data_IF_901772118075
#
_entry.id   IF_901772118075
#
_cell.length_a   1.000
_cell.length_b   1.000
_cell.length_c   1.000
_cell.angle_alpha   90.00
_cell.angle_beta   90.00
_cell.angle_gamma   90.00
#
_symmetry.space_group_name_H-M   'P 1'
#
loop_
_entity.id
_entity.type
_entity.pdbx_description
1 polymer ?
#
# COMPACT_ATOMS: atom_id res chain seq x y z
N UNK A 1 -7.06 10.85 -29.43
CA UNK A 1 -6.73 10.23 -28.05
C UNK A 1 -8.78 10.37 -27.38
N UNK A 2 -9.11 12.11 -27.57
CA UNK A 2 -10.38 11.96 -27.30
C UNK A 2 -11.91 11.26 -27.31
N UNK A 3 -11.78 10.83 -28.99
CA UNK A 3 -12.98 10.15 -29.25
C UNK A 3 -12.30 8.85 -28.90
N UNK A 4 -11.40 7.96 -28.95
CA UNK A 4 -11.35 6.68 -28.11
C UNK A 4 -12.13 6.52 -26.80
N UNK A 5 -11.65 7.99 -25.89
CA UNK A 5 -12.10 7.77 -24.48
C UNK A 5 -13.28 7.87 -24.76
N UNK A 6 -14.65 8.79 -25.55
CA UNK A 6 -15.68 8.47 -25.47
C UNK A 6 -16.50 7.16 -26.05
N UNK A 7 -15.60 6.52 -26.87
CA UNK A 7 -15.94 5.21 -27.31
C UNK A 7 -15.92 4.19 -26.09
N UNK A 8 -14.95 4.05 -25.32
CA UNK A 8 -14.77 3.30 -23.80
C UNK A 8 -15.76 3.77 -22.84
N UNK A 9 -16.49 4.91 -22.55
CA UNK A 9 -17.23 5.69 -22.09
C UNK A 9 -18.59 5.02 -22.27
N UNK A 10 -18.57 4.71 -23.40
CA UNK A 10 -20.07 4.25 -23.89
C UNK A 10 -20.24 2.53 -23.81
N UNK A 11 -19.42 2.05 -23.66
CA UNK A 11 -19.12 0.46 -23.44
C UNK A 11 -19.54 -0.15 -22.07
N UNK A 12 -19.29 0.90 -20.78
CA UNK A 12 -19.73 0.65 -19.93
C UNK A 12 -21.00 1.44 -19.22
N UNK A 13 -21.88 2.03 -20.02
CA UNK A 13 -23.33 2.31 -19.80
C UNK A 13 -23.93 0.83 -19.66
N UNK A 14 -24.55 0.86 -18.23
CA UNK A 14 -25.98 0.20 -17.92
C UNK A 14 -27.06 0.76 -18.22
N UNK A 15 -28.38 0.73 -19.19
CA UNK A 15 -29.77 1.39 -19.02
C UNK A 15 -30.98 -0.04 -18.35
N UNK A 16 -31.43 0.35 -17.76
CA UNK A 16 -32.16 -0.29 -17.08
C UNK A 16 -33.75 0.43 -17.31
N UNK A 17 -34.85 -0.02 -18.28
CA UNK A 17 -36.16 0.60 -18.59
C UNK A 17 -36.73 -0.03 -18.05
N UNK A 18 -37.84 0.52 -17.12
CA UNK A 18 -39.34 -0.56 -16.13
C UNK A 18 -40.42 0.20 -16.95
N UNK A 19 -40.36 0.14 -18.00
CA UNK A 19 -41.65 0.46 -19.14
C UNK A 19 -43.16 -0.54 -18.64
N UNK A 20 -42.79 -1.91 -18.50
CA UNK A 20 -43.83 -2.49 -17.87
C UNK A 20 -45.39 -2.20 -17.59
N UNK A 21 -44.97 -1.48 -16.49
CA UNK A 21 -46.32 -0.36 -15.83
C UNK A 21 -46.97 0.88 -16.29
N UNK A 22 -46.56 1.72 -16.58
CA UNK A 22 -46.50 2.42 -17.92
C UNK A 22 -46.90 1.96 -19.33
N UNK A 23 -46.54 1.03 -19.67
CA UNK A 23 -47.20 0.51 -21.09
C UNK A 23 -48.52 0.17 -20.76
N UNK A 24 -48.62 -0.99 -19.56
CA UNK A 24 -49.64 -1.19 -19.39
C UNK A 24 -51.01 -0.50 -19.35
N UNK A 25 -50.85 0.70 -18.29
CA UNK A 25 -52.04 1.44 -17.95
C UNK A 25 -51.82 2.81 -19.43
N UNK A 26 -51.12 2.78 -20.26
CA UNK A 26 -51.37 3.72 -21.59
C UNK A 26 -51.92 2.25 -22.19
N UNK A 27 -51.67 1.17 -22.70
CA UNK A 27 -52.93 0.47 -22.99
C UNK A 27 -54.21 0.04 -22.95
N UNK A 28 -54.11 0.16 -21.55
CA UNK A 28 -55.55 -0.19 -20.75
C UNK A 28 -56.55 1.01 -21.36
N UNK A 29 -55.58 2.23 -21.13
CA UNK A 29 -56.52 3.81 -21.29
C UNK A 29 -56.84 4.17 -23.00
N UNK A 30 -55.91 3.46 -24.06
CA UNK A 30 -56.08 3.21 -25.06
C UNK A 30 -57.62 2.19 -25.36
N UNK A 31 -57.07 0.88 -24.99
CA UNK A 31 -58.46 0.02 -25.24
C UNK A 31 -59.73 0.62 -24.50
N UNK A 32 -60.17 1.48 -23.29
CA UNK A 32 -60.94 2.55 -22.43
C UNK A 32 -61.09 3.38 -23.68
N UNK A 33 -60.69 4.10 -24.26
CA UNK A 33 -61.04 5.39 -25.07
C UNK A 33 -61.68 4.84 -26.38
N UNK A 34 -61.06 3.65 -27.13
CA UNK A 34 -61.37 3.21 -28.36
C UNK A 34 -62.51 2.25 -27.55
N UNK A 35 -63.02 1.31 -26.84
CA UNK A 35 -64.25 1.26 -26.82
C UNK A 35 -65.30 1.71 -25.93
N UNK A 36 -64.85 3.37 -25.83
CA UNK A 36 -66.27 4.18 -24.72
C UNK A 36 -66.63 5.28 -26.20
N UNK A 37 -65.71 5.17 -27.18
CA UNK A 37 -65.40 6.56 -27.87
C UNK A 37 -65.23 7.85 -27.72
N UNK A 38 -64.72 7.75 -26.27
CA UNK A 38 -64.75 8.89 -25.32
C UNK A 38 -63.10 9.24 -25.24
N UNK A 39 -62.79 10.68 -25.77
CA UNK A 39 -61.62 11.61 -25.70
C UNK A 39 -60.98 12.00 -24.53
N UNK A 40 -61.95 11.59 -23.38
CA UNK A 40 -61.21 11.66 -21.89
C UNK A 40 -60.02 10.85 -22.00
N UNK A 41 -60.38 9.38 -22.24
CA UNK A 41 -59.28 8.55 -21.92
C UNK A 41 -58.24 8.50 -22.33
N UNK A 42 -58.14 9.42 -24.04
CA UNK A 42 -56.90 9.36 -24.99
C UNK A 42 -56.01 10.80 -24.48
N UNK A 43 -56.39 11.42 -23.38
CA UNK A 43 -55.80 13.04 -22.80
C UNK A 43 -54.73 11.92 -22.04
N UNK A 44 -55.14 10.98 -20.93
CA UNK A 44 -54.13 10.58 -20.09
C UNK A 44 -53.14 10.00 -20.30
N UNK A 45 -53.50 9.01 -21.42
CA UNK A 45 -52.95 7.89 -22.39
C UNK A 45 -51.85 8.46 -22.89
N UNK A 46 -52.12 9.65 -23.86
CA UNK A 46 -51.07 10.56 -24.27
C UNK A 46 -50.25 11.30 -23.22
N UNK A 47 -50.05 11.63 -22.36
CA UNK A 47 -49.68 12.55 -21.31
C UNK A 47 -48.44 11.60 -20.57
N UNK A 48 -49.27 10.51 -20.39
CA UNK A 48 -48.38 9.60 -19.82
C UNK A 48 -46.84 8.91 -20.75
N UNK A 49 -47.90 8.84 -21.92
CA UNK A 49 -46.65 8.13 -23.20
C UNK A 49 -45.63 9.60 -23.22
N UNK A 50 -46.02 10.90 -23.18
CA UNK A 50 -45.16 11.96 -23.15
C UNK A 50 -44.43 12.28 -22.06
N UNK A 51 -44.74 11.96 -21.17
CA UNK A 51 -44.14 11.98 -19.80
C UNK A 51 -42.97 10.83 -20.01
N UNK A 52 -43.11 9.53 -20.34
CA UNK A 52 -42.10 8.75 -20.34
C UNK A 52 -41.32 8.79 -21.12
N UNK A 53 -41.54 9.67 -22.20
CA UNK A 53 -40.77 9.90 -23.44
C UNK A 53 -39.39 10.80 -22.67
N UNK A 54 -40.12 11.86 -22.35
CA UNK A 54 -39.53 13.17 -22.00
C UNK A 54 -38.60 12.64 -20.58
N UNK A 55 -38.93 12.19 -19.76
CA UNK A 55 -37.66 11.33 -18.89
C UNK A 55 -36.83 10.57 -19.29
N UNK A 56 -37.14 9.64 -20.20
CA UNK A 56 -36.06 8.54 -20.97
C UNK A 56 -34.69 9.53 -21.46
N UNK A 57 -35.67 10.61 -22.45
CA UNK A 57 -35.01 11.54 -22.98
C UNK A 57 -33.86 12.84 -21.83
N UNK A 58 -34.55 13.17 -21.19
CA UNK A 58 -33.95 13.37 -19.93
C UNK A 58 -32.82 12.90 -19.46
N UNK A 59 -32.82 11.52 -18.66
CA UNK A 59 -31.81 10.94 -18.42
C UNK A 59 -30.64 10.58 -19.43
N UNK A 60 -30.90 10.47 -20.76
CA UNK A 60 -30.18 9.90 -21.89
C UNK A 60 -29.02 11.36 -21.95
N UNK A 61 -30.13 12.42 -22.22
CA UNK A 61 -29.21 13.89 -22.06
C UNK A 61 -28.41 14.31 -20.87
N UNK A 62 -28.65 13.82 -20.29
CA UNK A 62 -28.01 14.51 -18.81
C UNK A 62 -27.04 13.48 -18.46
N UNK A 63 -27.20 11.74 -18.75
CA UNK A 63 -25.65 11.35 -18.64
C UNK A 63 -24.43 11.75 -19.70
N UNK A 64 -25.41 12.11 -20.95
CA UNK A 64 -24.13 12.52 -21.75
C UNK A 64 -23.45 13.58 -21.68
N UNK A 65 -24.04 14.61 -20.57
CA UNK A 65 -23.64 15.67 -20.25
C UNK A 65 -23.23 16.17 -18.74
N UNK A 66 -23.08 14.50 -18.11
CA UNK A 66 -22.46 14.77 -17.03
C UNK A 66 -21.04 14.87 -16.37
N UNK A 67 -20.42 15.37 -16.04
CA UNK A 67 -19.27 15.78 -15.71
C UNK A 67 -18.88 15.49 -14.10
N UNK A 68 -18.51 14.83 -14.01
CA UNK A 68 -17.75 14.36 -12.44
C UNK A 68 -16.26 14.00 -12.50
N UNK A 69 -15.70 14.93 -10.77
CA UNK A 69 -14.40 15.34 -10.93
C UNK A 69 -14.54 14.82 -9.39
N UNK A 70 -13.24 13.98 -9.03
CA UNK A 70 -12.82 13.54 -7.61
C UNK A 70 -11.56 13.99 -7.47
N UNK A 71 -11.34 14.15 -6.64
CA UNK A 71 -9.77 15.18 -5.91
C UNK A 71 -9.91 14.61 -4.44
N UNK A 72 -8.80 14.12 -3.79
CA UNK A 72 -8.35 14.16 -3.06
C UNK A 72 -7.79 15.28 -1.99
N UNK A 73 -7.95 15.45 -0.98
CA UNK A 73 -7.11 17.27 -0.67
C UNK A 73 -5.55 16.89 -0.43
N UNK A 74 -5.02 15.61 -0.69
CA UNK A 74 -3.87 15.28 -0.31
C UNK A 74 -2.95 14.03 -0.91
N UNK A 75 -2.49 14.45 -1.95
CA UNK A 75 -1.64 13.06 -2.31
C UNK A 75 -1.08 11.73 -1.74
N UNK A 76 -0.93 12.07 -0.21
CA UNK A 76 -0.39 11.24 0.89
C UNK A 76 -0.70 11.35 2.10
N UNK A 77 -0.78 10.79 2.99
CA UNK A 77 -1.41 10.57 4.17
C UNK A 77 -0.90 9.37 5.05
N UNK A 78 -0.75 9.99 6.55
CA UNK A 78 -0.38 8.17 7.43
C UNK A 78 -1.83 8.07 7.65
N UNK A 79 -1.37 6.36 8.10
CA UNK A 79 -2.38 5.53 8.26
C UNK A 79 -3.02 6.31 9.47
N UNK A 80 -4.26 6.02 10.07
CA UNK A 80 -5.39 6.59 10.77
C UNK A 80 -5.96 7.98 10.31
N UNK A 81 -5.04 8.57 9.78
CA UNK A 81 -5.52 10.05 9.23
C UNK A 81 -6.65 10.50 8.56
N UNK A 82 -7.53 11.37 8.94
CA UNK A 82 -8.76 11.66 8.00
C UNK A 82 -8.49 12.36 6.72
N UNK A 83 -8.86 12.08 5.58
CA UNK A 83 -8.95 12.84 3.92
C UNK A 83 -10.15 13.23 3.73
N UNK A 84 -9.91 14.00 3.35
CA UNK A 84 -11.26 14.95 2.26
C UNK A 84 -11.39 14.60 1.00
N UNK A 85 -11.95 14.13 0.44
CA UNK A 85 -12.35 13.78 -0.86
C UNK A 85 -13.50 15.02 -1.50
N UNK A 86 -12.84 15.48 -1.92
CA UNK A 86 -13.45 16.58 -3.05
C UNK A 86 -14.59 16.09 -4.15
N UNK A 87 -15.56 15.88 -4.23
CA UNK A 87 -16.92 15.65 -5.66
C UNK A 87 -17.04 16.57 -6.09
N UNK A 88 -16.77 16.88 -7.24
CA UNK A 88 -17.44 17.92 -7.96
C UNK A 88 -18.64 17.46 -9.14
N UNK A 89 -20.04 17.63 -9.04
CA UNK A 89 -20.30 17.62 -9.87
C UNK A 89 -21.37 18.54 -10.91
N UNK A 90 -20.64 18.07 -12.52
CA UNK A 90 -21.54 19.35 -12.95
C UNK A 90 -22.19 18.82 -14.33
N UNK A 91 -23.25 19.27 -14.47
CA UNK A 91 -23.99 18.96 -15.34
C UNK A 91 -24.75 20.24 -16.60
N UNK A 92 -25.07 19.87 -17.68
CA UNK A 92 -25.33 21.02 -18.60
C UNK A 92 -26.78 20.36 -19.15
N UNK A 93 -27.98 21.29 -18.52
CA UNK A 93 -28.93 20.76 -19.00
C UNK A 93 -30.15 21.62 -17.99
N UNK A 94 -31.36 21.62 -18.67
CA UNK A 94 -32.31 22.55 -17.93
C UNK A 94 -33.34 21.42 -16.88
N UNK A 95 -33.61 20.10 -17.81
CA UNK A 95 -34.56 19.05 -17.73
C UNK A 95 -34.37 18.78 -16.00
N UNK A 96 -34.97 18.82 -14.70
CA UNK A 96 -34.93 18.16 -13.88
C UNK A 96 -35.21 16.85 -13.97
N UNK A 97 -34.18 16.29 -12.92
CA UNK A 97 -33.69 14.92 -12.79
C UNK A 97 -34.26 14.60 -11.33
N UNK A 98 -34.78 13.12 -10.96
CA UNK A 98 -34.96 12.65 -9.42
C UNK A 98 -33.30 12.55 -9.31
N UNK A 99 -32.94 12.48 -7.66
CA UNK A 99 -31.78 12.60 -7.24
C UNK A 99 -31.13 11.49 -7.68
N UNK A 100 -29.58 11.55 -7.68
CA UNK A 100 -28.54 10.60 -8.16
C UNK A 100 -27.83 9.84 -7.28
N UNK A 101 -27.65 8.98 -7.36
CA UNK A 101 -26.57 7.93 -6.68
C UNK A 101 -25.48 8.13 -6.87
N UNK A 102 -24.09 8.64 -6.07
CA UNK A 102 -23.13 8.36 -5.92
C UNK A 102 -22.43 6.78 -5.38
N UNK A 103 -21.81 6.08 -6.13
CA UNK A 103 -21.11 4.84 -5.59
C UNK A 103 -18.99 5.59 -5.50
N UNK A 104 -19.23 5.49 -4.51
CA UNK A 104 -17.49 6.07 -4.19
C UNK A 104 -16.62 4.13 -3.90
N UNK A 105 -15.96 4.63 -4.18
CA UNK A 105 -14.46 3.04 -4.29
C UNK A 105 -13.64 3.86 -3.51
N UNK A 106 -12.83 3.16 -3.11
CA UNK A 106 -11.46 3.26 -2.15
C UNK A 106 -11.55 3.86 -1.12
N UNK A 107 -12.86 3.82 -0.05
CA UNK A 107 -13.29 4.63 0.66
C UNK A 107 -13.87 3.84 1.80
N UNK A 108 -13.07 2.37 1.66
CA UNK A 108 -13.58 1.46 3.06
C UNK A 108 -13.06 1.75 4.03
N UNK A 109 -13.82 1.54 5.28
CA UNK A 109 -13.67 2.21 6.78
C UNK A 109 -14.80 2.04 7.58
N UNK A 110 -15.08 1.13 8.83
CA UNK A 110 -16.15 1.60 9.46
C UNK A 110 -16.42 3.19 9.81
N UNK A 111 -15.67 3.91 9.97
CA UNK A 111 -15.71 5.16 10.53
C UNK A 111 -15.83 6.15 9.25
N UNK A 112 -15.97 5.84 7.76
CA UNK A 112 -16.23 6.94 6.59
C UNK A 112 -17.03 6.92 6.77
N UNK A 113 -17.60 8.55 6.88
CA UNK A 113 -19.25 9.27 5.86
C UNK A 113 -19.06 8.81 4.71
N UNK A 114 -18.18 8.89 3.90
CA UNK A 114 -18.01 8.60 2.50
C UNK A 114 -18.64 7.19 2.34
N UNK A 115 -18.30 6.18 3.11
CA UNK A 115 -18.74 4.98 2.74
C UNK A 115 -20.18 4.32 2.05
N UNK A 116 -20.04 3.71 0.50
CA UNK A 116 -21.34 3.29 0.20
C UNK A 116 -21.84 4.36 -0.87
N UNK A 117 -23.20 4.00 -0.54
CA UNK A 117 -23.56 5.35 -1.83
C UNK A 117 -24.51 6.68 -1.28
N UNK A 118 -23.76 7.85 -2.02
CA UNK A 118 -24.22 8.86 -1.53
C UNK A 118 -25.56 9.29 -2.23
N UNK A 119 -26.35 9.76 -1.69
CA UNK A 119 -27.53 10.46 -2.78
C UNK A 119 -27.29 12.24 -2.84
N UNK A 120 -27.61 12.64 -4.30
CA UNK A 120 -26.89 13.75 -4.68
C UNK A 120 -27.96 14.56 -5.41
N UNK A 121 -29.11 15.30 -4.77
CA UNK A 121 -29.96 16.50 -6.02
C UNK A 121 -29.36 17.37 -6.61
N UNK A 122 -28.87 17.29 -7.83
CA UNK A 122 -28.17 17.88 -8.89
C UNK A 122 -29.68 19.13 -9.31
N UNK A 123 -29.09 20.46 -9.18
CA UNK A 123 -30.06 21.56 -10.23
C UNK A 123 -29.61 21.58 -11.09
N UNK A 124 -30.41 21.84 -12.49
CA UNK A 124 -30.09 22.23 -13.76
C UNK A 124 -29.47 23.14 -13.76
N UNK A 125 -28.29 22.67 -14.77
CA UNK A 125 -27.16 24.16 -14.99
C UNK A 125 -26.50 24.76 -14.11
N UNK A 126 -25.95 24.25 -12.87
CA UNK A 126 -24.87 23.99 -11.93
C UNK A 126 -24.23 23.08 -11.38
N UNK A 127 -23.12 23.73 -10.95
CA UNK A 127 -21.91 22.82 -10.71
C UNK A 127 -22.53 22.12 -9.09
N UNK A 128 -21.86 21.42 -8.22
CA UNK A 128 -22.27 21.22 -6.36
C UNK A 128 -21.10 20.42 -6.49
N UNK A 129 -20.40 20.86 -5.29
CA UNK A 129 -19.00 19.96 -4.29
C UNK A 129 -19.83 19.23 -3.52
N UNK A 130 -19.36 18.25 -3.00
CA UNK A 130 -19.42 17.46 -2.26
C UNK A 130 -18.35 17.29 -1.15
N UNK A 131 -18.07 17.52 -0.38
CA UNK A 131 -17.28 17.14 0.69
C UNK A 131 -17.58 15.72 1.39
N UNK A 132 -16.42 14.81 1.34
CA UNK A 132 -16.79 13.82 1.87
C UNK A 132 -15.22 13.10 2.62
N UNK A 133 -15.58 13.09 3.91
CA UNK A 133 -14.34 12.79 4.70
C UNK A 133 -14.01 11.66 4.88
N UNK A 134 -13.02 10.58 4.85
CA UNK A 134 -12.86 8.94 5.06
C UNK A 134 -11.72 9.07 5.84
N UNK A 135 -11.23 8.16 6.52
CA UNK A 135 -10.57 7.57 7.08
C UNK A 135 -9.60 6.70 6.28
N UNK A 136 -8.06 6.41 6.36
CA UNK A 136 -7.38 6.16 5.86
C UNK A 136 -7.12 5.15 6.85
N UNK A 137 -7.75 4.01 6.55
CA UNK A 137 -7.46 2.58 7.57
C UNK A 137 -6.22 2.11 7.35
N UNK A 138 -6.13 1.49 6.05
CA UNK A 138 -5.10 0.83 5.70
C UNK A 138 -4.05 1.30 4.63
N UNK A 139 -2.78 0.89 4.95
CA UNK A 139 -1.43 1.17 4.19
C UNK A 139 -1.99 0.71 2.52
N UNK A 140 -1.14 1.77 2.09
CA UNK A 140 -1.01 1.21 0.35
C UNK A 140 -1.64 2.57 -0.44
N UNK A 141 -1.48 2.02 -1.99
CA UNK A 141 -1.89 2.94 -2.93
C UNK A 141 -3.23 2.75 -3.18
N UNK A 142 -4.28 3.67 -2.76
CA UNK A 142 -5.77 3.98 -2.96
C UNK A 142 -6.02 4.75 -3.77
N UNK A 143 -7.08 4.88 -4.41
CA UNK A 143 -7.77 5.36 -5.56
C UNK A 143 -9.06 6.22 -5.14
N UNK A 144 -9.30 6.46 -4.63
CA UNK A 144 -10.39 7.38 -3.59
C UNK A 144 -10.63 8.25 -4.85
N UNK A 145 -12.15 7.62 -5.16
CA UNK A 145 -13.36 8.25 -6.49
C UNK A 145 -14.40 8.00 -6.29
N UNK A 146 -15.27 8.35 -7.06
CA UNK A 146 -16.68 7.81 -7.48
C UNK A 146 -16.80 7.00 -8.79
N UNK A 147 -16.91 5.58 -8.58
CA UNK A 147 -17.02 4.47 -9.00
C UNK A 147 -17.74 4.40 -10.06
N UNK A 148 -18.98 4.57 -9.57
CA UNK A 148 -20.58 4.72 -10.08
C UNK A 148 -21.60 5.96 -10.11
N UNK A 149 -22.06 6.53 -11.13
CA UNK A 149 -23.01 7.18 -10.91
C UNK A 149 -24.19 6.73 -11.55
N UNK A 150 -25.60 6.73 -10.68
CA UNK A 150 -26.88 6.33 -11.21
C UNK A 150 -28.03 7.65 -11.44
N UNK A 151 -28.13 7.76 -12.76
CA UNK A 151 -29.22 8.68 -12.89
C UNK A 151 -30.51 7.92 -13.02
N UNK A 152 -31.31 8.66 -12.80
CA UNK A 152 -33.19 8.09 -12.67
C UNK A 152 -33.70 9.28 -13.11
N UNK A 153 -35.28 8.87 -14.00
CA UNK A 153 -36.31 9.66 -13.79
C UNK A 153 -36.83 9.83 -12.44
N UNK A 154 -37.76 10.83 -12.90
CA UNK A 154 -38.67 11.31 -11.30
C UNK A 154 -39.52 10.08 -11.05
N UNK A 155 -40.04 9.47 -12.29
CA UNK A 155 -40.74 8.36 -12.50
C UNK A 155 -40.12 6.69 -12.26
N UNK A 156 -39.41 6.56 -11.98
CA UNK A 156 -38.18 5.67 -11.91
C UNK A 156 -37.89 4.85 -13.62
N UNK A 157 -38.71 4.99 -14.35
CA UNK A 157 -39.33 4.61 -16.12
C UNK A 157 -37.69 4.32 -16.50
N UNK A 158 -36.51 5.01 -16.46
CA UNK A 158 -35.40 5.01 -17.21
C UNK A 158 -34.42 5.14 -15.97
N UNK A 159 -33.53 4.16 -16.00
CA UNK A 159 -32.14 4.10 -15.16
C UNK A 159 -30.80 4.13 -15.35
N UNK A 160 -29.68 5.24 -15.69
CA UNK A 160 -28.61 4.73 -16.33
C UNK A 160 -27.80 4.65 -15.32
N UNK A 161 -27.05 3.47 -15.18
CA UNK A 161 -25.31 3.38 -14.45
C UNK A 161 -24.85 3.83 -15.23
N UNK A 162 -23.41 4.93 -15.21
CA UNK A 162 -22.37 5.25 -15.98
C UNK A 162 -21.31 4.95 -14.76
N UNK A 163 -19.74 4.82 -15.55
CA UNK A 163 -18.65 4.73 -14.65
C UNK A 163 -18.00 6.44 -15.41
N UNK A 164 -18.40 7.16 -14.42
CA UNK A 164 -17.32 8.53 -14.97
C UNK A 164 -15.86 8.55 -14.78
N UNK A 165 -14.99 9.12 -15.68
CA UNK A 165 -13.81 9.27 -15.90
C UNK A 165 -13.20 9.15 -14.68
N UNK A 166 -12.05 8.46 -13.95
CA UNK A 166 -11.67 8.75 -12.63
C UNK A 166 -10.55 9.38 -12.91
N UNK A 167 -10.62 10.93 -12.94
CA UNK A 167 -9.30 11.90 -13.21
C UNK A 167 -8.72 12.18 -11.64
N UNK A 168 -9.22 10.64 -10.80
CA UNK A 168 -8.31 11.05 -9.27
C UNK A 168 -7.37 10.44 -9.23
N UNK A 169 -6.09 11.22 -8.59
CA UNK A 169 -4.99 10.84 -8.33
C UNK A 169 -4.83 9.92 -7.69
N UNK A 170 -3.80 9.23 -7.49
CA UNK A 170 -3.24 7.99 -6.57
C UNK A 170 -3.33 8.61 -5.02
N UNK A 171 -3.76 8.10 -4.13
CA UNK A 171 -3.70 8.81 -2.75
C UNK A 171 -2.60 7.36 -1.90
N UNK A 172 -1.85 7.65 -1.51
CA UNK A 172 -0.33 6.91 -1.07
C UNK A 172 -0.29 7.30 0.60
N UNK A 173 -1.59 6.00 1.31
CA UNK A 173 -1.51 5.84 2.43
C UNK A 173 -0.15 5.22 3.49
N UNK A 174 0.60 6.18 3.93
CA UNK A 174 2.05 5.66 4.70
C UNK A 174 1.67 4.83 5.95
N UNK A 175 2.79 4.34 5.83
CA UNK A 175 2.35 3.24 7.52
C UNK A 175 2.98 4.53 8.54
N UNK A 176 2.15 4.16 9.72
CA UNK A 176 3.02 4.59 11.03
C UNK A 176 3.66 4.24 11.20
N UNK A 177 4.74 4.83 12.01
CA UNK A 177 6.07 4.71 12.86
C UNK A 177 5.70 4.51 14.12
N UNK A 178 6.17 3.41 14.71
CA UNK A 178 6.17 3.36 16.30
C UNK A 178 7.41 3.25 16.90
N UNK A 179 7.99 3.17 18.29
CA UNK A 179 9.65 3.00 19.01
C UNK A 179 9.56 1.48 18.97
N UNK A 180 10.34 1.52 18.34
CA UNK A 180 11.22 -0.15 18.57
C UNK A 180 12.68 -0.06 19.25
N UNK A 181 12.88 -1.32 20.50
CA UNK A 181 14.01 -1.26 20.75
C UNK A 181 15.16 -1.45 20.12
N UNK A 182 16.49 -0.28 20.55
CA UNK A 182 17.66 -0.44 19.30
C UNK A 182 17.67 -1.56 18.78
N UNK A 183 18.65 -1.82 17.99
CA UNK A 183 19.03 -2.66 16.75
C UNK A 183 20.70 -2.96 17.87
N UNK A 184 21.08 -4.29 18.25
CA UNK A 184 22.28 -4.69 18.58
C UNK A 184 22.70 -5.13 17.36
N UNK A 185 23.69 -4.51 17.20
CA UNK A 185 24.43 -5.46 15.54
C UNK A 185 25.59 -5.73 16.83
N UNK A 186 25.65 -7.68 16.92
CA UNK A 186 26.80 -8.18 16.94
C UNK A 186 28.05 -7.88 16.33
N UNK A 187 28.90 -7.46 17.32
CA UNK A 187 30.30 -7.57 17.05
C UNK A 187 30.56 -9.32 16.61
N UNK A 188 29.91 -9.83 15.63
CA UNK A 188 30.43 -11.07 15.72
C UNK A 188 31.86 -11.55 15.49
N UNK A 189 32.20 -12.72 15.87
CA UNK A 189 34.07 -12.92 15.55
C UNK A 189 34.51 -12.77 14.53
N UNK A 190 33.38 -12.93 13.12
CA UNK A 190 34.45 -12.39 11.97
C UNK A 190 33.85 -11.21 11.48
N UNK A 191 33.31 -10.11 12.14
CA UNK A 191 32.99 -8.87 11.58
C UNK A 191 34.43 -7.44 12.32
N UNK A 192 34.28 -7.75 13.46
CA UNK A 192 34.66 -6.55 14.78
C UNK A 192 35.76 -7.05 15.26
N UNK A 193 36.15 -8.19 15.24
CA UNK A 193 37.13 -8.64 16.20
C UNK A 193 38.49 -8.70 14.66
N UNK A 194 38.06 -9.11 13.48
CA UNK A 194 38.56 -8.71 12.16
C UNK A 194 38.22 -7.12 11.97
N UNK A 195 37.60 -6.15 12.66
CA UNK A 195 37.42 -5.03 12.34
C UNK A 195 38.11 -4.69 13.45
N UNK A 196 38.41 -4.46 14.65
CA UNK A 196 38.92 -4.39 16.26
C UNK A 196 40.20 -4.59 15.51
N UNK A 197 40.85 -5.89 15.31
CA UNK A 197 42.36 -6.40 15.21
C UNK A 197 42.39 -5.49 13.52
N UNK A 198 41.49 -4.78 12.71
CA UNK A 198 42.20 -4.54 11.33
C UNK A 198 42.48 -2.84 11.83
N UNK A 199 41.66 -2.81 13.14
CA UNK A 199 41.26 -0.88 13.66
C UNK A 199 42.73 -1.23 14.77
N UNK A 200 42.87 -2.17 15.64
CA UNK A 200 44.17 -2.18 16.48
C UNK A 200 45.44 -3.06 16.26
N UNK A 201 45.21 -3.97 15.36
CA UNK A 201 46.26 -4.73 14.81
C UNK A 201 47.13 -4.02 13.27
N UNK A 202 48.02 -3.11 13.99
CA UNK A 202 48.68 -2.01 13.16
C UNK A 202 49.86 -3.60 12.55
N UNK A 203 50.47 -4.50 12.91
CA UNK A 203 50.83 -5.85 12.84
C UNK A 203 50.43 -6.65 11.38
N UNK A 204 48.92 -6.40 10.96
CA UNK A 204 48.95 -7.11 9.56
C UNK A 204 48.36 -6.36 8.58
N UNK A 205 48.80 -5.39 7.65
CA UNK A 205 48.35 -4.51 6.51
C UNK A 205 47.76 -5.56 5.46
N UNK A 206 46.55 -5.98 5.50
CA UNK A 206 45.95 -6.36 3.73
C UNK A 206 46.63 -6.37 2.48
N UNK A 207 47.16 -4.63 2.26
CA UNK A 207 48.02 -4.32 1.01
C UNK A 207 49.10 -3.48 1.62
N UNK A 208 49.99 -3.26 0.43
CA UNK A 208 51.03 -2.67 0.62
C UNK A 208 51.59 -1.95 -0.66
N UNK A 209 51.33 0.33 -0.70
CA UNK A 209 51.17 0.82 -2.13
C UNK A 209 52.70 1.16 -2.00
N UNK A 210 53.08 1.75 -2.71
CA UNK A 210 54.18 3.03 -2.65
C UNK A 210 54.15 4.65 -2.13
N UNK A 211 55.41 4.06 -1.24
CA UNK A 211 54.75 5.58 -0.57
C UNK A 211 54.47 7.11 -1.77
N UNK A 212 53.91 7.66 -1.06
CA UNK A 212 53.47 9.73 -1.54
C UNK A 212 53.80 10.48 -0.86
N UNK A 213 54.41 11.43 -1.20
CA UNK A 213 54.75 12.86 -0.35
C UNK A 213 53.67 13.14 0.00
N UNK A 214 53.44 13.14 1.63
CA UNK A 214 52.44 13.49 2.16
C UNK A 214 51.85 12.02 2.83
N UNK A 215 52.49 11.19 3.11
CA UNK A 215 52.01 9.97 3.75
C UNK A 215 52.70 9.86 5.13
N UNK A 216 52.10 9.64 5.94
CA UNK A 216 52.30 9.51 7.37
C UNK A 216 53.24 8.80 7.78
N UNK A 217 54.53 8.87 8.27
CA UNK A 217 55.62 8.03 8.64
C UNK A 217 56.08 6.69 9.30
N UNK A 218 54.55 6.93 10.04
CA UNK A 218 54.47 6.02 11.19
C UNK A 218 53.81 4.96 10.16
N UNK A 219 53.32 4.78 8.99
CA UNK A 219 52.31 3.66 7.87
C UNK A 219 53.17 3.11 7.48
N UNK A 220 54.93 3.63 7.40
CA UNK A 220 55.91 2.87 6.29
C UNK A 220 56.12 1.64 6.88
N UNK A 221 56.30 0.42 5.67
CA UNK A 221 56.44 -0.69 6.05
C UNK A 221 57.80 -1.14 6.18
N UNK A 222 58.90 -0.67 7.16
CA UNK A 222 60.33 -0.63 7.21
C UNK A 222 60.90 -1.62 6.37
N UNK A 223 60.23 -2.91 7.31
CA UNK A 223 61.23 -4.40 7.22
C UNK A 223 60.84 -4.49 5.36
N UNK A 224 59.44 -4.48 4.94
CA UNK A 224 59.54 -4.91 3.19
C UNK A 224 60.32 -3.65 2.48
N UNK A 225 60.11 -2.18 2.29
CA UNK A 225 60.54 -1.26 2.24
C UNK A 225 61.91 -1.33 2.07
N UNK A 226 62.67 -1.69 2.60
CA UNK A 226 64.10 -2.23 3.09
C UNK A 226 64.27 -3.24 2.11
N UNK A 227 63.43 -4.14 1.76
CA UNK A 227 63.76 -5.76 1.15
C UNK A 227 63.81 -5.43 -0.38
N UNK A 228 62.52 -4.42 -0.48
CA UNK A 228 62.14 -3.97 -2.06
C UNK A 228 63.04 -2.81 -2.58
N UNK A 229 63.64 -1.74 -1.71
CA UNK A 229 64.68 -0.93 -1.86
C UNK A 229 63.54 0.09 -2.43
N UNK A 230 62.32 -0.23 -2.02
CA UNK A 230 61.48 1.42 -2.28
C UNK A 230 60.47 1.69 -0.94
N UNK A 231 59.91 2.90 -0.65
CA UNK A 231 59.18 2.89 0.58
C UNK A 231 57.48 2.63 -0.29
N UNK A 232 57.20 1.87 0.93
CA UNK A 232 56.14 0.83 0.78
C UNK A 232 55.10 1.11 2.09
N UNK A 233 54.26 2.05 2.37
CA UNK A 233 52.94 2.09 3.06
C UNK A 233 52.12 1.14 3.16
N UNK A 234 51.84 0.95 4.46
CA UNK A 234 50.66 0.11 5.09
C UNK A 234 49.26 0.50 4.34
N UNK A 235 48.66 0.04 3.50
CA UNK A 235 47.28 0.20 3.01
C UNK A 235 45.56 -0.86 4.25
N UNK A 236 45.44 0.08 5.52
CA UNK A 236 44.70 -0.61 6.31
C UNK A 236 43.26 -0.50 5.45
N UNK A 237 42.35 -1.47 5.35
CA UNK A 237 41.09 -1.27 4.84
C UNK A 237 39.84 0.22 5.95
N UNK A 238 39.34 0.88 5.40
CA UNK A 238 38.29 1.49 6.22
C UNK A 238 37.43 0.45 7.31
N UNK A 239 37.39 0.25 8.16
CA UNK A 239 36.34 -0.84 9.04
C UNK A 239 34.88 -0.18 8.62
N UNK A 240 35.21 -1.10 7.52
CA UNK A 240 33.45 -1.28 6.87
C UNK A 240 32.49 -1.45 8.27
N UNK A 241 31.67 -0.83 8.37
CA UNK A 241 30.38 -0.44 9.16
C UNK A 241 29.42 -2.08 9.03
N UNK A 242 29.06 -3.02 10.09
CA UNK A 242 28.07 -3.88 10.24
C UNK A 242 27.01 -3.57 9.09
N UNK A 243 26.24 -3.82 8.42
CA UNK A 243 24.94 -4.00 7.72
C UNK A 243 23.52 -4.27 8.82
N UNK A 244 22.55 -3.84 9.08
CA UNK A 244 21.62 -4.43 9.52
C UNK A 244 20.82 -5.05 7.84
N UNK A 245 20.28 -6.34 8.12
CA UNK A 245 19.71 -7.10 7.12
C UNK A 245 18.03 -7.19 7.73
N UNK A 246 17.18 -6.74 6.70
CA UNK A 246 15.81 -6.57 7.45
C UNK A 246 15.06 -7.72 6.60
N UNK A 247 14.66 -8.47 7.01
CA UNK A 247 13.90 -9.28 5.94
C UNK A 247 12.23 -9.55 6.65
N UNK A 248 11.48 -9.12 5.02
CA UNK A 248 10.04 -8.77 5.91
C UNK A 248 9.64 -10.01 5.09
N UNK A 249 8.23 -10.53 5.60
CA UNK A 249 7.57 -11.92 4.50
C UNK A 249 6.43 -11.20 4.19
N UNK A 250 6.70 -11.34 2.93
CA UNK A 250 5.50 -10.58 1.90
C UNK A 250 4.98 -11.69 0.98
N UNK A 251 4.39 -12.98 1.82
CA UNK A 251 4.20 -13.63 1.05
C UNK A 251 2.31 -13.48 1.18
N UNK A 252 1.44 -13.52 0.74
CA UNK A 252 0.09 -13.64 0.73
C UNK A 252 -0.25 -14.34 2.42
N UNK A 253 -0.59 -13.43 3.20
CA UNK A 253 -0.83 -13.95 4.92
C UNK A 253 -2.05 -15.06 4.50
N UNK A 254 -1.96 -16.21 5.62
CA UNK A 254 -3.04 -17.33 5.61
C UNK A 254 -4.34 -16.44 5.37
N UNK A 255 -5.35 -17.00 4.83
CA UNK A 255 -6.18 -16.27 4.76
C UNK A 255 -7.41 -16.66 6.13
N UNK A 256 -7.43 -15.53 6.67
CA UNK A 256 -8.62 -15.54 7.96
C UNK A 256 -10.09 -15.14 7.38
N UNK A 257 -11.19 -15.59 8.60
CA UNK A 257 -12.46 -15.65 8.22
C UNK A 257 -12.47 -14.31 7.34
N UNK A 258 -11.83 -13.33 8.15
CA UNK A 258 -12.32 -11.77 8.10
C UNK A 258 -11.05 -11.12 7.26
N UNK A 259 -11.85 -10.78 6.44
CA UNK A 259 -10.29 -9.66 4.75
C UNK A 259 -10.11 -8.72 5.92
N UNK A 260 -10.64 -7.84 7.17
CA UNK A 260 -10.28 -6.76 7.42
C UNK A 260 -8.78 -7.34 9.27
N UNK A 261 -9.15 -8.36 9.04
CA UNK A 261 -7.92 -8.72 9.66
C UNK A 261 -6.49 -8.91 9.17
N UNK A 262 -6.83 -9.30 8.02
CA UNK A 262 -5.66 -9.76 7.00
C UNK A 262 -4.87 -8.71 6.71
N UNK A 263 -6.05 -7.30 6.87
CA UNK A 263 -5.37 -5.88 6.16
C UNK A 263 -4.37 -5.73 7.27
N UNK A 264 -4.98 -5.51 8.70
CA UNK A 264 -4.64 -5.13 9.56
C UNK A 264 -3.17 -6.07 9.78
N UNK A 265 -2.91 -7.19 9.76
CA UNK A 265 -2.01 -7.88 9.95
C UNK A 265 -0.61 -7.34 8.72
N UNK A 266 -1.24 -6.82 7.70
CA UNK A 266 -0.20 -6.66 6.53
C UNK A 266 0.47 -5.96 7.03
N UNK A 267 -0.72 -4.44 7.46
CA UNK A 267 -0.47 -3.13 7.81
C UNK A 267 0.55 -3.13 9.01
N UNK A 268 0.60 -4.00 10.04
CA UNK A 268 1.43 -4.33 11.02
C UNK A 268 2.82 -4.94 10.51
N UNK A 269 2.64 -5.83 9.44
CA UNK A 269 3.85 -5.78 9.33
C UNK A 269 4.77 -4.32 8.54
N UNK A 270 4.40 -3.76 7.44
CA UNK A 270 4.78 -2.84 6.97
C UNK A 270 5.29 -1.53 8.18
N UNK A 271 4.67 -1.52 9.03
CA UNK A 271 4.99 -0.47 10.16
C UNK A 271 6.24 -1.16 10.86
N UNK A 272 6.10 -2.48 10.88
CA UNK A 272 7.37 -2.84 11.74
C UNK A 272 8.49 -2.83 10.98
N UNK A 273 8.13 -3.00 9.65
CA UNK A 273 9.75 -3.19 8.75
C UNK A 273 9.60 -1.60 8.60
N UNK A 274 9.09 -0.51 8.53
CA UNK A 274 9.37 0.94 8.42
C UNK A 274 9.94 1.19 9.38
N UNK A 275 9.26 0.74 11.01
CA UNK A 275 10.04 1.13 11.99
C UNK A 275 11.62 0.49 12.36
N UNK A 276 11.33 -0.44 12.33
CA UNK A 276 13.15 -1.39 12.37
C UNK A 276 14.17 -0.10 11.15
N UNK A 277 13.99 -0.13 10.01
CA UNK A 277 14.84 0.50 9.12
C UNK A 277 14.92 2.31 9.47
N UNK A 278 14.19 2.59 10.15
CA UNK A 278 13.93 4.39 10.76
C UNK A 278 14.80 4.13 12.12
N UNK A 279 14.72 2.89 12.68
CA UNK A 279 15.42 2.97 13.97
C UNK A 279 17.15 2.90 13.31
N UNK A 280 17.01 2.11 12.42
CA UNK A 280 18.58 1.42 12.16
C UNK A 280 19.08 3.22 11.93
N UNK A 281 18.56 3.68 10.51
CA UNK A 281 19.18 5.13 10.27
C UNK A 281 19.28 5.70 11.46
N UNK A 282 18.35 6.20 12.43
CA UNK A 282 18.69 7.02 13.75
C UNK A 282 20.32 6.68 14.01
N UNK A 283 20.29 5.14 14.33
CA UNK A 283 21.23 4.62 15.08
C UNK A 283 22.87 4.79 13.97
N UNK A 284 22.77 5.18 13.08
CA UNK A 284 23.48 5.53 11.66
C UNK A 284 23.65 4.02 10.60
N UNK A 285 23.26 3.20 11.23
CA UNK A 285 23.62 1.39 10.93
C UNK A 285 22.76 1.76 9.73
N UNK A 286 23.59 1.12 8.52
CA UNK A 286 23.09 1.03 7.14
C UNK A 286 22.72 -0.19 7.23
N UNK A 287 21.50 -0.10 6.58
CA UNK A 287 20.25 -1.07 6.93
C UNK A 287 19.82 -1.34 5.10
N UNK A 288 20.06 -2.60 5.59
CA UNK A 288 19.07 -3.08 3.78
C UNK A 288 17.61 -3.82 4.20
N UNK A 289 16.92 -3.64 3.14
CA UNK A 289 15.21 -4.57 3.21
C UNK A 289 15.40 -4.96 1.78
N UNK A 290 15.50 -6.03 1.06
CA UNK A 290 15.15 -6.44 -0.31
C UNK A 290 13.28 -6.64 -0.04
N UNK A 291 13.51 -6.54 -1.32
CA UNK A 291 11.57 -6.48 -1.56
C UNK A 291 11.10 -7.29 -2.43
N UNK A 292 10.12 -8.16 -2.63
CA UNK A 292 10.07 -8.88 -3.74
C UNK A 292 9.96 -8.00 -5.13
N UNK A 293 9.99 -8.69 -6.35
CA UNK A 293 10.04 -7.87 -7.79
C UNK A 293 10.27 -6.67 -7.72
N UNK A 294 11.20 -5.78 -6.45
CA UNK A 294 11.76 -4.68 -6.53
C UNK A 294 13.12 -4.53 -6.04
N UNK A 295 14.25 -3.39 -6.80
CA UNK A 295 15.39 -3.17 -5.97
C UNK A 295 15.07 -3.34 -4.47
N UNK A 296 16.60 -3.82 -4.09
CA UNK A 296 16.38 -3.51 -2.46
C UNK A 296 16.56 -2.32 -1.96
N UNK A 297 15.67 -2.07 -0.87
CA UNK A 297 15.63 -0.46 -0.41
C UNK A 297 16.53 -0.74 0.68
N UNK A 298 17.68 0.35 0.12
CA UNK A 298 19.34 0.46 1.07
C UNK A 298 18.56 1.96 1.57
N UNK A 299 18.51 1.86 2.68
CA UNK A 299 18.30 3.39 4.14
C UNK A 299 20.07 3.32 3.98
N UNK A 300 20.40 4.82 3.41
CA UNK A 300 21.62 5.10 3.67
C UNK A 300 21.70 6.66 4.24
N UNK A 301 22.43 7.30 4.44
CA UNK A 301 22.34 8.79 4.93
C UNK A 301 21.74 9.89 4.02
N UNK A 302 21.62 9.28 2.93
CA UNK A 302 21.43 10.21 1.68
C UNK A 302 19.51 9.88 1.01
N UNK A 303 19.69 8.47 1.41
CA UNK A 303 17.83 8.60 0.91
C UNK A 303 16.99 9.17 2.02
N UNK A 304 16.08 9.68 1.41
CA UNK A 304 15.27 10.01 1.95
C UNK A 304 14.14 9.28 3.04
N UNK A 305 13.72 9.18 4.16
CA UNK A 305 12.47 8.77 4.95
C UNK A 305 11.16 8.43 4.06
N UNK A 306 11.11 9.28 3.19
CA UNK A 306 10.06 9.97 2.42
C UNK A 306 9.55 8.84 1.50
N UNK A 307 10.47 8.45 1.06
CA UNK A 307 10.60 7.19 -0.57
C UNK A 307 11.12 6.09 0.25
N UNK A 308 11.56 5.38 1.46
CA UNK A 308 11.64 4.47 2.19
C UNK A 308 9.95 4.10 2.70
N UNK A 309 9.17 4.94 2.85
CA UNK A 309 7.99 5.01 3.45
C UNK A 309 7.00 4.70 2.00
N UNK A 310 7.25 5.28 1.08
CA UNK A 310 6.26 5.21 0.08
C UNK A 310 6.78 3.92 -1.08
N UNK A 311 7.99 3.03 -1.02
CA UNK A 311 8.31 2.09 -1.28
C UNK A 311 7.77 0.85 -0.30
N UNK A 312 8.12 1.27 0.53
CA UNK A 312 6.76 0.45 1.35
C UNK A 312 5.19 0.32 1.64
N UNK A 313 4.67 1.16 1.15
CA UNK A 313 3.49 1.45 1.18
C UNK A 313 3.01 0.91 0.11
N UNK A 314 3.74 0.60 -0.95
CA UNK A 314 3.67 -0.41 -2.61
C UNK A 314 4.12 -1.55 -2.51
N UNK A 315 5.05 -2.27 -1.24
CA UNK A 315 5.26 -3.42 -1.07
C UNK A 315 4.06 -4.37 -1.41
N UNK A 316 3.99 -5.57 -2.16
CA UNK A 316 3.45 -6.44 -2.59
C UNK A 316 3.52 -7.77 -1.79
N UNK A 317 2.32 -8.13 -1.17
CA UNK A 317 1.93 -9.22 -0.44
C UNK A 317 1.90 -10.37 -1.61
N UNK A 318 1.94 -10.56 -2.83
CA UNK A 318 1.48 -11.93 -3.78
C UNK A 318 2.39 -12.82 -3.55
N UNK A 319 3.60 -12.85 -2.57
CA UNK A 319 4.81 -13.50 -3.49
C UNK A 319 4.45 -15.03 -3.14
N UNK A 320 4.55 -15.59 -3.97
CA UNK A 320 4.23 -17.07 -3.37
C UNK A 320 5.26 -18.39 -3.37
N UNK A 321 6.74 -17.57 -3.36
CA UNK A 321 7.65 -18.17 -2.16
C UNK A 321 7.51 -18.28 -1.35
N UNK A 322 7.83 -19.63 -0.51
CA UNK A 322 7.83 -19.77 0.92
C UNK A 322 8.92 -18.74 1.66
N UNK A 323 8.71 -18.11 2.80
CA UNK A 323 9.64 -17.34 3.12
C UNK A 323 10.56 -17.94 3.90
N UNK A 324 10.77 -18.86 4.12
CA UNK A 324 12.35 -19.83 4.65
C UNK A 324 13.12 -20.40 3.78
N UNK A 325 12.49 -19.76 2.13
CA UNK A 325 13.66 -20.03 0.90
C UNK A 325 13.77 -19.11 0.94
N UNK A 326 13.33 -17.70 0.82
CA UNK A 326 13.84 -16.06 1.12
C UNK A 326 15.16 -16.30 2.10
N UNK A 327 14.64 -16.83 3.14
CA UNK A 327 15.55 -16.54 4.10
C UNK A 327 16.97 -16.97 3.68
N UNK A 328 17.04 -18.37 3.23
CA UNK A 328 17.81 -19.19 3.11
C UNK A 328 18.67 -18.38 1.98
N UNK A 329 18.11 -18.08 0.52
CA UNK A 329 18.84 -17.50 -0.10
C UNK A 329 19.62 -15.87 0.38
N UNK A 330 19.16 -15.10 1.18
CA UNK A 330 19.50 -14.01 1.22
C UNK A 330 20.92 -14.36 2.77
N UNK A 331 20.61 -15.19 3.35
CA UNK A 331 21.39 -15.93 4.17
C UNK A 331 22.85 -16.39 3.67
N UNK A 332 22.78 -16.40 2.34
CA UNK A 332 24.13 -17.26 1.18
C UNK A 332 25.00 -16.00 1.32
N UNK A 333 24.21 -14.00 1.47
CA UNK A 333 25.05 -13.49 0.88
C UNK A 333 25.26 -12.39 2.24
N UNK A 334 24.85 -13.02 3.46
CA UNK A 334 25.27 -12.38 4.65
C UNK A 334 26.82 -11.99 4.85
N UNK A 335 27.45 -11.84 4.18
CA UNK A 335 29.23 -11.58 4.31
C UNK A 335 29.64 -10.38 5.49
N UNK A 336 27.96 -9.15 5.60
CA UNK A 336 28.81 -8.47 6.32
C UNK A 336 27.65 -7.77 7.11
N UNK A 337 26.48 -8.95 7.30
CA UNK A 337 25.92 -8.73 8.13
C UNK A 337 26.13 -8.44 9.81
N UNK A 338 25.71 -7.71 10.21
CA UNK A 338 26.36 -7.86 11.63
C UNK A 338 24.60 -7.77 12.76
N UNK A 339 23.24 -7.74 12.09
CA UNK A 339 22.06 -7.94 12.57
C UNK A 339 20.77 -8.40 11.78
N UNK A 340 20.47 -9.43 11.55
CA UNK A 340 19.32 -9.38 11.08
C UNK A 340 18.11 -9.80 11.30
N UNK A 341 16.94 -8.66 11.13
CA UNK A 341 15.75 -8.54 11.62
C UNK A 341 14.59 -9.54 10.68
N UNK A 342 14.07 -10.30 11.25
CA UNK A 342 13.10 -10.75 9.93
C UNK A 342 11.62 -10.64 11.21
N UNK A 343 10.76 -10.45 10.28
CA UNK A 343 9.06 -10.32 10.36
C UNK A 343 8.32 -10.34 9.84
N UNK A 344 7.68 -11.28 10.17
CA UNK A 344 6.74 -12.48 9.75
C UNK A 344 5.36 -12.58 10.48
N UNK A 345 4.35 -12.76 10.15
CA UNK A 345 3.15 -13.11 11.12
C UNK A 345 2.99 -15.12 10.98
N UNK A 346 3.84 -15.21 10.48
CA UNK A 346 3.56 -17.07 10.61
C UNK A 346 4.89 -17.17 10.93
N UNK A 347 4.94 -18.31 12.07
CA UNK A 347 6.55 -18.96 12.37
C UNK A 347 6.07 -20.38 12.08
N UNK A 348 6.87 -21.18 11.41
CA UNK A 348 7.08 -22.45 11.12
C UNK A 348 8.30 -23.14 11.40
N UNK A 349 8.23 -24.90 11.49
CA UNK A 349 10.07 -24.98 11.95
C UNK A 349 10.83 -25.12 10.71
N UNK A 350 10.66 -24.73 9.48
CA UNK A 350 11.41 -24.37 8.72
C UNK A 350 12.25 -23.22 8.72
N UNK A 351 11.51 -22.12 9.20
CA UNK A 351 12.02 -20.86 9.43
C UNK A 351 12.68 -20.50 10.58
N UNK A 352 12.27 -21.54 11.69
CA UNK A 352 12.97 -21.52 13.07
C UNK A 352 14.46 -22.30 12.73
N UNK A 353 14.92 -23.69 12.23
CA UNK A 353 16.18 -24.16 11.40
C UNK A 353 16.87 -23.17 10.95
N UNK A 354 16.02 -22.49 9.77
CA UNK A 354 17.06 -21.50 8.73
C UNK A 354 17.45 -20.11 9.98
N UNK A 355 16.47 -19.59 10.74
CA UNK A 355 17.16 -18.52 11.91
C UNK A 355 18.04 -19.35 12.84
N UNK A 356 17.96 -20.08 13.66
CA UNK A 356 19.16 -21.04 14.08
C UNK A 356 20.29 -21.49 13.43
N UNK A 357 20.43 -21.56 12.26
CA UNK A 357 21.41 -21.53 11.14
C UNK A 357 21.62 -20.15 11.21
N UNK A 358 21.17 -19.06 10.94
CA UNK A 358 21.78 -17.54 10.73
C UNK A 358 22.62 -17.33 11.64
N UNK A 359 21.76 -17.73 13.40
CA UNK A 359 22.63 -17.33 14.24
C UNK A 359 23.62 -17.20 14.72
N UNK A 360 24.13 -19.30 14.50
CA UNK A 360 25.52 -19.50 14.36
C UNK A 360 26.33 -19.01 13.51
N UNK A 361 26.03 -18.41 12.27
CA UNK A 361 27.11 -17.54 11.36
C UNK A 361 27.48 -16.49 12.22
N UNK A 362 27.48 -15.92 13.01
CA UNK A 362 27.25 -14.71 13.85
C UNK A 362 27.02 -13.24 13.98
N UNK A 363 25.92 -13.33 12.90
CA UNK A 363 25.55 -12.18 13.24
C UNK A 363 23.93 -12.11 14.47
N UNK A 364 23.48 -11.12 14.61
CA UNK A 364 22.34 -11.58 15.56
C UNK A 364 21.41 -11.26 14.81
N UNK A 365 20.26 -12.35 15.52
CA UNK A 365 19.04 -12.42 14.59
C UNK A 365 18.09 -12.31 15.90
N UNK A 366 16.91 -11.10 15.41
CA UNK A 366 16.09 -10.46 15.99
C UNK A 366 14.55 -11.15 14.98
N UNK A 367 13.47 -11.96 16.13
CA UNK A 367 12.29 -11.79 15.18
C UNK A 367 11.24 -11.16 15.91
N UNK A 368 10.39 -10.49 14.64
CA UNK A 368 9.48 -9.93 14.72
C UNK A 368 8.38 -11.06 14.67
N UNK A 369 7.28 -11.29 15.55
CA UNK A 369 6.52 -12.36 15.35
C UNK A 369 5.26 -10.87 15.43
N UNK A 370 4.53 -10.52 14.07
CA UNK A 370 3.09 -9.93 14.36
C UNK A 370 2.04 -10.95 14.44
N UNK A 371 1.15 -10.75 15.09
CA UNK A 371 -0.15 -11.50 15.64
C UNK A 371 -0.33 -11.04 16.38
N UNK A 372 -2.40 -11.35 16.37
CA UNK A 372 -2.70 -10.70 17.81
C UNK A 372 -2.69 -11.90 18.97
N UNK A 373 -2.26 -13.17 18.96
CA UNK A 373 -2.41 -14.15 19.70
C UNK A 373 -0.83 -14.85 19.75
N UNK A 374 0.07 -13.49 20.92
CA UNK A 374 1.49 -14.14 20.98
C UNK A 374 1.53 -15.20 21.88
N UNK A 375 0.62 -15.64 22.91
CA UNK A 375 0.89 -16.81 23.39
C UNK A 375 -0.06 -17.73 23.26
N UNK A 376 0.28 -18.02 21.74
CA UNK A 376 -0.26 -19.37 21.38
C UNK A 376 0.45 -20.91 21.98
N UNK A 377 -0.23 -21.78 22.02
CA UNK A 377 0.46 -23.13 22.41
C UNK A 377 1.51 -23.46 21.63
N UNK A 378 1.12 -23.22 20.34
CA UNK A 378 1.72 -23.97 18.77
C UNK A 378 2.94 -23.02 18.59
N UNK A 379 3.12 -21.74 18.91
CA UNK A 379 4.07 -21.10 18.78
C UNK A 379 4.82 -20.73 19.80
N UNK A 380 4.51 -21.00 21.16
CA UNK A 380 5.73 -21.33 21.99
C UNK A 380 6.90 -22.11 22.17
N UNK A 381 6.66 -23.34 21.93
CA UNK A 381 8.30 -24.15 21.68
C UNK A 381 8.96 -23.72 20.96
N UNK A 382 8.30 -23.47 19.89
CA UNK A 382 9.35 -22.94 18.40
C UNK A 382 10.10 -21.52 18.87
N UNK A 383 9.25 -20.36 19.50
CA UNK A 383 9.61 -19.26 20.41
C UNK A 383 10.99 -19.68 21.09
N UNK A 384 10.25 -20.47 22.44
CA UNK A 384 11.87 -21.17 23.32
C UNK A 384 12.95 -21.52 22.80
N UNK A 385 12.43 -22.20 21.50
CA UNK A 385 13.73 -23.18 20.90
C UNK A 385 14.53 -22.03 20.20
N UNK A 386 14.81 -20.64 19.82
CA UNK A 386 14.83 -19.33 19.38
C UNK A 386 15.42 -18.64 20.16
N UNK A 387 14.91 -18.68 21.52
CA UNK A 387 15.61 -17.67 22.69
C UNK A 387 17.12 -19.21 23.50
N UNK A 388 16.64 -20.04 23.68
CA UNK A 388 17.44 -20.88 23.98
C UNK A 388 19.05 -20.87 22.90
N UNK A 389 18.88 -20.03 22.13
CA UNK A 389 20.52 -19.80 21.09
C UNK A 389 20.14 -18.32 20.94
N UNK A 390 19.77 -17.66 21.54
CA UNK A 390 19.99 -15.81 21.76
C UNK A 390 19.74 -15.08 20.59
N UNK A 391 18.47 -15.93 20.12
CA UNK A 391 17.68 -15.12 18.66
C UNK A 391 16.79 -14.43 19.75
N UNK A 392 16.59 -13.08 19.77
CA UNK A 392 15.72 -11.86 20.94
C UNK A 392 14.20 -12.25 19.94
N UNK A 393 13.02 -12.56 20.73
CA UNK A 393 12.01 -12.37 19.93
C UNK A 393 11.03 -11.38 20.76
N UNK A 394 10.66 -10.39 19.90
CA UNK A 394 9.35 -9.84 19.90
C UNK A 394 8.73 -9.91 19.02
N UNK A 395 6.98 -9.51 19.81
CA UNK A 395 5.84 -9.62 19.04
C UNK A 395 4.97 -8.23 19.38
N UNK A 396 4.07 -7.94 18.37
CA UNK A 396 3.92 -6.66 17.60
C UNK A 396 1.94 -7.54 17.39
N UNK A 397 1.42 -6.68 18.10
CA UNK A 397 -0.05 -6.43 18.18
C UNK A 397 -0.01 -5.83 16.78
N UNK A 398 -1.25 -6.36 15.99
CA UNK A 398 -1.61 -5.48 14.68
C UNK A 398 -3.09 -4.58 15.73
N UNK A 399 -2.36 -3.24 14.84
CA UNK A 399 -3.68 -2.01 15.69
C UNK A 399 -4.75 -2.14 14.50
N UNK A 400 -6.12 -2.52 15.15
CA UNK A 400 -7.29 -2.32 13.97
C UNK A 400 -7.51 -0.19 14.20
N UNK A 401 -7.90 0.00 12.77
CA UNK A 401 -7.96 1.58 13.28
C UNK A 401 -9.21 1.92 12.52
#
# INVERSE_FOLDING_TARGET
MSAMKQAENRSARQVTLHLTLPILVTLTLLTAAFSTGSPVFLMPALLIALLCLSGIYGVFRASATLEVTSHASTERVQRGEDVTLNVQVKRRGWIPLAPMWLELSGVNGANSTASGTQMMQLRPGRSQALELSFHAAHVGAIQPGVQSVMLSDFFGVCTIRQKPNMDGGELLVLPQLFDIAPLRLSSGEMGTEAMARASEDVTNPTDVRTYQPGDPMKKIHWKLSARKQEALVRRFEDPVQPDALVLLDCAEPPKQADSEEDADLRDALIETAASVMVQAAKAEHPARLPLPGAHPVELDKDMGLKMLLENLARADFSNPEPFAKVLLLEMRRMRKVGCTVVITARLDSQMVDVMLSMRRMGPNVRLYLVTQTPEDARLMPMILKLQEVGVEVGSVKPLPL
#
